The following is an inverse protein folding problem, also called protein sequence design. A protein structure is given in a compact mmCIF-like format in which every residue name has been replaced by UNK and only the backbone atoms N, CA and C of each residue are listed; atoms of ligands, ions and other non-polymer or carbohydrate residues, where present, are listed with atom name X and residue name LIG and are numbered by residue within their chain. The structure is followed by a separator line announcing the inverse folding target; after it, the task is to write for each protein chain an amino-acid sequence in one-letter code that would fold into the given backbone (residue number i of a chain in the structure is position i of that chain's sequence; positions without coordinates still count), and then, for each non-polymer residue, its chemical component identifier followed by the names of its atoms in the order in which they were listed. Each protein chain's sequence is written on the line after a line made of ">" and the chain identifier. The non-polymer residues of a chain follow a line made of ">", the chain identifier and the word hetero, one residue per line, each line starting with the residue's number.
data_IF_199405979074
#
_entry.id   IF_199405979074
#
_cell.length_a   1.000
_cell.length_b   1.000
_cell.length_c   1.000
_cell.angle_alpha   90.00
_cell.angle_beta   90.00
_cell.angle_gamma   90.00
#
_symmetry.space_group_name_H-M   'P 1'
#
loop_
_entity.id
_entity.type
_entity.pdbx_description
1 polymer ?
#
# COMPACT_ATOMS: atom_id res chain seq x y z
N UNK A 1 23.70 -13.22 -33.34
CA UNK A 1 22.29 -12.81 -33.23
C UNK A 1 21.68 -13.43 -32.31
N UNK A 2 21.76 -14.69 -31.22
CA UNK A 2 20.79 -15.01 -29.99
C UNK A 2 21.41 -14.60 -29.08
N UNK A 3 23.07 -14.81 -28.53
CA UNK A 3 22.99 -14.13 -27.41
C UNK A 3 23.21 -12.65 -27.62
N UNK A 4 23.10 -11.85 -28.35
CA UNK A 4 22.87 -10.70 -28.30
C UNK A 4 21.15 -10.31 -28.14
N UNK A 5 20.42 -10.59 -28.39
CA UNK A 5 19.14 -10.78 -27.71
C UNK A 5 18.81 -11.29 -26.25
N UNK A 6 19.22 -11.88 -25.84
CA UNK A 6 19.35 -13.01 -24.43
C UNK A 6 19.85 -11.62 -23.84
N UNK A 7 21.00 -11.39 -24.03
CA UNK A 7 21.76 -10.10 -23.30
C UNK A 7 20.78 -8.56 -23.10
N UNK A 8 20.25 -8.28 -23.71
CA UNK A 8 19.36 -7.11 -24.23
C UNK A 8 18.31 -7.79 -23.04
N UNK A 9 17.35 -8.83 -23.35
CA UNK A 9 16.52 -9.26 -22.99
C UNK A 9 17.16 -9.38 -21.01
N UNK A 10 17.89 -9.79 -20.52
CA UNK A 10 18.08 -10.07 -19.06
C UNK A 10 18.51 -8.98 -18.87
N UNK A 11 19.05 -7.60 -19.46
CA UNK A 11 19.37 -6.61 -18.80
C UNK A 11 18.24 -5.73 -18.55
N UNK A 12 17.44 -6.00 -19.74
CA UNK A 12 15.70 -5.02 -19.74
C UNK A 12 14.83 -5.63 -18.24
N UNK A 13 14.78 -6.93 -18.16
CA UNK A 13 14.14 -7.90 -17.14
C UNK A 13 15.32 -7.33 -15.72
N UNK A 14 16.62 -7.36 -15.71
CA UNK A 14 16.73 -6.77 -14.03
C UNK A 14 16.39 -5.41 -13.92
N UNK A 15 16.35 -4.16 -15.17
CA UNK A 15 16.18 -2.77 -15.34
C UNK A 15 14.31 -2.75 -14.10
N UNK A 16 13.43 -3.62 -15.49
CA UNK A 16 11.70 -4.22 -14.76
C UNK A 16 12.25 -3.88 -13.09
N UNK A 17 12.82 -5.40 -12.96
CA UNK A 17 12.93 -5.67 -11.46
C UNK A 17 13.21 -4.64 -10.64
N UNK A 18 14.44 -4.15 -11.07
CA UNK A 18 15.22 -2.64 -9.93
C UNK A 18 13.78 -1.53 -9.99
N UNK A 19 13.39 -1.29 -11.28
CA UNK A 19 12.22 0.01 -10.91
C UNK A 19 11.26 -0.62 -9.94
N UNK A 20 10.42 -1.76 -10.37
CA UNK A 20 9.88 -2.27 -9.50
C UNK A 20 9.76 -2.17 -7.86
N UNK A 21 11.16 -2.59 -7.90
CA UNK A 21 11.76 -2.72 -6.36
C UNK A 21 11.56 -1.33 -5.81
N UNK A 22 12.37 -0.35 -6.73
CA UNK A 22 12.24 1.05 -6.28
C UNK A 22 11.40 2.30 -5.97
N UNK A 23 9.90 1.47 -6.94
CA UNK A 23 8.52 1.59 -6.58
C UNK A 23 7.79 0.99 -5.35
N UNK A 24 8.36 0.10 -5.40
CA UNK A 24 7.52 -0.99 -3.91
C UNK A 24 8.15 -0.35 -2.77
N UNK A 25 9.26 0.03 -2.52
CA UNK A 25 10.12 0.55 -1.26
C UNK A 25 9.37 2.10 -1.44
N UNK A 26 9.45 2.75 -2.45
CA UNK A 26 8.64 3.86 -2.14
C UNK A 26 7.19 4.14 -1.56
N UNK A 27 6.20 3.06 -2.22
CA UNK A 27 5.07 3.24 -1.49
C UNK A 27 4.92 2.66 -0.09
N UNK A 28 6.18 1.64 0.06
CA UNK A 28 6.01 1.27 1.72
C UNK A 28 6.23 2.07 2.92
N UNK A 29 7.81 2.82 2.39
CA UNK A 29 7.89 3.60 2.88
C UNK A 29 7.05 5.22 3.50
N UNK A 30 6.39 5.47 2.19
CA UNK A 30 5.13 6.25 1.90
C UNK A 30 3.89 6.06 3.31
N UNK A 31 3.79 4.46 3.57
CA UNK A 31 2.76 3.93 4.24
C UNK A 31 3.68 4.22 5.52
N UNK A 32 4.41 3.37 5.71
CA UNK A 32 5.23 3.51 6.94
C UNK A 32 5.20 5.06 7.66
N UNK A 33 5.96 5.78 6.98
CA UNK A 33 6.06 7.16 7.41
C UNK A 33 5.06 7.69 7.89
N UNK A 34 3.82 7.93 6.83
CA UNK A 34 2.56 8.08 7.67
C UNK A 34 1.90 7.78 8.71
N UNK A 35 1.67 5.77 8.74
CA UNK A 35 1.25 5.74 9.73
C UNK A 35 1.94 5.69 10.72
N UNK A 36 3.83 6.51 10.92
CA UNK A 36 4.24 6.25 12.47
C UNK A 36 4.12 7.96 12.61
N UNK A 37 4.06 8.66 11.57
CA UNK A 37 4.21 10.19 12.08
C UNK A 37 2.45 10.61 12.76
N UNK A 38 1.66 9.75 12.42
CA UNK A 38 -0.35 9.66 13.10
C UNK A 38 0.18 9.35 14.60
N UNK A 39 1.32 8.60 15.06
CA UNK A 39 1.72 8.42 16.65
C UNK A 39 2.70 9.99 16.87
N UNK A 40 3.21 10.68 16.21
CA UNK A 40 4.05 11.30 16.51
C UNK A 40 5.50 10.57 16.93
N UNK A 41 5.61 9.30 15.88
CA UNK A 41 6.84 9.08 16.12
C UNK A 41 8.11 9.82 14.51
N UNK A 42 8.88 10.30 15.09
CA UNK A 42 9.79 10.69 14.54
C UNK A 42 9.89 9.94 13.24
N UNK A 43 10.53 10.16 11.78
CA UNK A 43 10.87 9.21 10.83
C UNK A 43 11.88 8.45 10.82
N UNK A 44 13.25 9.51 11.67
CA UNK A 44 14.50 9.19 11.68
C UNK A 44 14.88 8.34 12.72
N UNK A 45 13.01 7.61 13.01
CA UNK A 45 13.46 6.41 14.20
C UNK A 45 12.92 5.14 13.27
N UNK A 46 12.39 5.73 12.09
CA UNK A 46 11.97 4.03 11.16
C UNK A 46 12.90 3.79 10.14
N UNK A 47 13.44 2.50 10.71
CA UNK A 47 14.16 1.62 10.40
C UNK A 47 14.00 0.34 10.05
N UNK A 48 13.19 0.46 9.15
CA UNK A 48 11.96 -0.82 8.40
C UNK A 48 13.02 -1.98 7.70
N UNK A 49 12.62 -2.97 7.96
CA UNK A 49 13.58 -3.97 6.94
C UNK A 49 12.56 -3.93 5.53
N UNK A 50 13.19 -4.07 4.78
CA UNK A 50 12.74 -4.04 2.90
C UNK A 50 11.85 -5.37 3.33
N UNK A 51 12.08 -6.09 3.53
CA UNK A 51 10.97 -7.39 4.20
C UNK A 51 9.85 -7.13 4.45
N UNK A 52 10.05 -6.67 5.93
CA UNK A 52 8.96 -6.19 6.82
C UNK A 52 7.74 -4.70 5.74
N UNK A 53 9.01 -3.91 5.09
CA UNK A 53 8.17 -2.99 4.34
C UNK A 53 6.79 -4.35 3.37
N UNK A 54 7.60 -5.17 2.40
CA UNK A 54 6.93 -5.79 1.54
C UNK A 54 6.13 -6.94 2.36
N UNK A 55 6.13 -7.24 2.92
CA UNK A 55 5.46 -8.03 4.00
C UNK A 55 3.86 -7.24 4.45
N UNK A 56 4.14 -6.61 4.24
CA UNK A 56 2.96 -5.24 5.10
C UNK A 56 2.60 -4.60 3.65
N UNK A 57 2.78 -4.85 2.78
CA UNK A 57 2.53 -4.16 1.91
C UNK A 57 2.32 -4.58 0.31
N UNK A 58 2.08 -5.97 0.41
CA UNK A 58 2.34 -7.30 -0.41
C UNK A 58 0.99 -7.27 -1.29
N UNK A 59 -0.32 -7.14 -0.50
CA UNK A 59 -1.78 -7.71 -0.72
C UNK A 59 -1.85 -6.25 -1.48
N UNK A 60 -1.23 -4.97 -1.27
CA UNK A 60 -1.75 -3.89 -2.44
C UNK A 60 -1.06 -3.77 -3.57
N UNK A 61 0.42 -4.48 -3.10
CA UNK A 61 1.03 -4.22 -4.37
C UNK A 61 0.46 -5.48 -5.40
N UNK A 62 -0.18 -6.56 -5.00
CA UNK A 62 -0.49 -7.73 -5.99
C UNK A 62 -2.25 -7.36 -6.45
N UNK A 63 -2.49 -6.35 -5.76
CA UNK A 63 -3.92 -5.56 -6.50
C UNK A 63 -3.42 -4.50 -7.61
N UNK A 64 -2.81 -3.56 -7.19
CA UNK A 64 -2.58 -2.84 -8.28
C UNK A 64 -1.29 -3.41 -9.74
N UNK A 65 -0.52 -5.02 -9.06
CA UNK A 65 -0.04 -5.32 -10.82
C UNK A 65 -1.43 -6.46 -11.21
N UNK A 66 -2.45 -6.61 -10.22
CA UNK A 66 -3.90 -7.12 -11.24
C UNK A 66 -4.48 -5.83 -11.72
N UNK A 67 -4.60 -4.81 -10.98
CA UNK A 67 -5.26 -3.40 -11.44
C UNK A 67 -4.45 -3.29 -13.58
N UNK A 68 -3.08 -3.19 -12.96
CA UNK A 68 -1.87 -3.08 -14.15
C UNK A 68 -1.77 -4.16 -15.32
N UNK A 69 -1.98 -5.35 -14.74
CA UNK A 69 -1.89 -6.55 -15.41
C UNK A 69 -1.83 -6.42 -17.18
N UNK A 70 -3.21 -6.00 -17.39
CA UNK A 70 -4.01 -5.65 -18.85
C UNK A 70 -2.60 -5.13 -19.34
N UNK A 71 -2.57 -4.05 -18.68
CA UNK A 71 -1.50 -2.37 -19.05
C UNK A 71 0.03 -3.22 -19.53
N UNK A 72 0.22 -3.83 -18.51
CA UNK A 72 2.04 -4.78 -18.79
C UNK A 72 1.85 -5.60 -19.94
N UNK A 73 0.18 -6.51 -20.15
CA UNK A 73 0.88 -6.90 -21.40
C UNK A 73 0.30 -6.66 -22.65
N UNK A 74 -0.61 -5.18 -22.44
CA UNK A 74 -0.37 -4.39 -24.04
C UNK A 74 0.56 -3.80 -24.07
N UNK A 75 1.71 -3.08 -22.96
CA UNK A 75 2.80 -3.17 -23.71
C UNK A 75 4.00 -3.65 -23.83
N UNK A 76 3.69 -5.06 -23.54
CA UNK A 76 4.80 -6.12 -24.37
C UNK A 76 4.33 -6.62 -25.27
N UNK A 77 2.94 -6.33 -25.63
CA UNK A 77 2.62 -6.94 -27.18
C UNK A 77 2.53 -5.60 -28.28
N UNK A 78 2.45 -4.45 -27.83
CA UNK A 78 2.35 -3.17 -28.23
C UNK A 78 3.53 -2.87 -29.35
N UNK A 79 4.02 -2.98 -30.60
CA UNK A 79 4.72 -2.19 -31.55
C UNK A 79 4.86 -0.72 -30.91
N UNK A 80 5.36 -0.07 -31.51
CA UNK A 80 6.03 1.32 -31.03
C UNK A 80 4.82 2.11 -31.63
N UNK A 81 4.40 1.47 -33.05
CA UNK A 81 3.58 2.08 -33.82
C UNK A 81 1.87 1.82 -33.85
N UNK A 82 1.82 0.97 -32.79
CA UNK A 82 0.66 0.71 -32.09
C UNK A 82 -0.35 1.82 -31.44
N UNK A 83 -1.19 1.56 -31.36
CA UNK A 83 -2.34 2.66 -30.44
C UNK A 83 -3.06 2.01 -29.89
N UNK A 84 -3.77 2.36 -29.31
CA UNK A 84 -4.73 1.86 -27.88
C UNK A 84 -6.02 3.03 -27.55
N UNK A 85 -7.03 2.35 -28.08
CA UNK A 85 -8.28 3.05 -27.56
C UNK A 85 -8.27 3.46 -26.24
N UNK A 86 -8.56 5.16 -25.92
CA UNK A 86 -9.07 5.76 -24.67
C UNK A 86 -9.78 5.03 -23.94
N UNK A 87 -10.56 4.14 -24.51
CA UNK A 87 -12.01 3.42 -23.63
C UNK A 87 -11.32 2.52 -22.82
N UNK A 88 -10.52 1.99 -23.26
CA UNK A 88 -9.86 0.30 -22.77
C UNK A 88 -9.27 0.73 -21.20
N UNK A 89 -8.43 1.91 -21.66
CA UNK A 89 -7.40 2.62 -20.90
C UNK A 89 -8.34 3.39 -19.95
N UNK A 90 -9.51 4.02 -19.68
CA UNK A 90 -10.24 4.21 -18.85
C UNK A 90 -10.91 2.97 -18.12
N UNK A 91 -11.65 2.14 -18.85
CA UNK A 91 -11.93 0.39 -18.23
C UNK A 91 -10.90 0.40 -17.33
N UNK A 92 -9.98 -0.39 -17.78
CA UNK A 92 -8.86 -0.66 -17.15
C UNK A 92 -8.52 0.50 -15.24
N UNK A 93 -8.49 1.32 -15.84
CA UNK A 93 -8.00 2.62 -14.61
C UNK A 93 -9.26 2.67 -13.75
N UNK A 94 -10.40 2.37 -14.24
CA UNK A 94 -11.65 2.11 -13.33
C UNK A 94 -11.98 1.25 -12.84
N UNK A 95 -11.37 -0.08 -13.37
CA UNK A 95 -11.28 -1.30 -12.44
C UNK A 95 -10.11 -1.44 -11.56
N UNK A 96 -9.06 -0.90 -12.15
CA UNK A 96 -8.21 -0.56 -10.73
C UNK A 96 -8.13 0.07 -9.60
N UNK A 97 -8.70 1.37 -9.48
CA UNK A 97 -9.53 1.94 -8.81
C UNK A 97 -10.65 1.49 -7.67
N UNK A 98 -11.57 0.53 -8.77
CA UNK A 98 -12.54 -0.04 -7.85
C UNK A 98 -11.38 -1.50 -6.83
N UNK A 99 -10.99 -2.06 -7.52
CA UNK A 99 -10.03 -3.23 -6.90
C UNK A 99 -9.41 -2.43 -5.83
N UNK A 100 -8.71 -1.77 -5.35
CA UNK A 100 -8.37 -0.59 -4.48
C UNK A 100 -8.86 -0.56 -3.78
N UNK A 101 -10.74 0.23 -3.95
CA UNK A 101 -11.00 0.66 -3.11
C UNK A 101 -11.80 -0.72 -2.16
N UNK A 102 -12.11 -1.52 -2.69
CA UNK A 102 -13.04 -2.57 -1.88
C UNK A 102 -12.12 -3.36 -0.97
N UNK A 103 -10.27 -3.28 -1.56
CA UNK A 103 -9.56 -3.68 -0.95
C UNK A 103 -8.67 -3.44 0.52
N UNK A 104 -9.12 -1.55 0.44
CA UNK A 104 -8.96 -0.88 1.87
C UNK A 104 -10.60 -1.29 2.76
N UNK A 105 -11.77 -1.57 1.84
CA UNK A 105 -12.58 -1.60 3.08
C UNK A 105 -12.97 -2.91 2.77
N UNK A 106 -12.68 -4.30 2.93
CA UNK A 106 -13.54 -6.00 2.48
C UNK A 106 -13.75 -5.88 3.72
N UNK A 107 -13.99 -5.84 5.14
CA UNK A 107 -14.99 -5.39 6.04
C UNK A 107 -15.93 -5.30 5.99
N UNK A 108 -15.85 -4.03 5.03
CA UNK A 108 -17.54 -3.60 4.75
C UNK A 108 -17.91 -3.87 2.85
N UNK A 109 -17.64 -4.90 2.70
CA UNK A 109 -18.17 -5.34 1.17
C UNK A 109 -19.47 -5.63 1.08
N UNK A 110 -20.14 -4.55 0.61
CA UNK A 110 -21.75 -4.73 -0.14
C UNK A 110 -21.56 -4.83 -1.53
N UNK A 111 -22.76 -5.42 -1.95
CA UNK A 111 -23.36 -5.87 -3.65
C UNK A 111 -23.35 -4.70 -3.57
N UNK A 112 -24.15 -3.25 -2.97
CA UNK A 112 -24.54 -2.32 -3.83
C UNK A 112 -22.68 -1.52 -4.36
N UNK A 113 -21.86 -1.67 -3.80
CA UNK A 113 -20.37 -1.49 -4.14
C UNK A 113 -20.17 -2.18 -6.12
N UNK A 114 -20.35 -3.04 -5.79
CA UNK A 114 -20.39 -3.95 -6.82
C UNK A 114 -21.20 -3.35 -7.77
N UNK A 115 -22.67 -3.22 -7.70
CA UNK A 115 -23.91 -2.34 -8.49
C UNK A 115 -23.48 -1.17 -9.68
N UNK A 116 -22.97 -0.67 -8.58
CA UNK A 116 -22.73 0.77 -8.95
C UNK A 116 -21.41 0.93 -9.92
N UNK A 117 -20.49 -0.13 -9.05
CA UNK A 117 -19.17 -0.48 -10.16
C UNK A 117 -19.77 -1.37 -11.78
N UNK A 118 -20.79 -1.91 -11.56
CA UNK A 118 -21.52 -2.37 -12.80
C UNK A 118 -22.31 -1.69 -13.77
N UNK A 119 -22.67 -0.60 -13.38
CA UNK A 119 -23.80 0.58 -14.15
C UNK A 119 -22.39 1.65 -14.13
N UNK A 120 -20.82 1.96 -13.69
CA UNK A 120 -19.95 2.92 -13.93
C UNK A 120 -19.25 1.98 -15.27
N UNK A 121 -19.44 0.93 -15.52
CA UNK A 121 -19.01 -0.20 -16.47
C UNK A 121 -19.57 0.04 -17.91
N UNK A 122 -21.21 -0.61 -17.73
CA UNK A 122 -21.99 -0.53 -18.06
C UNK A 122 -22.00 1.10 -19.12
N UNK A 123 -21.90 2.25 -18.37
CA UNK A 123 -21.83 3.51 -19.09
C UNK A 123 -20.68 3.95 -19.63
N UNK A 124 -19.86 3.57 -19.09
CA UNK A 124 -18.52 3.78 -19.90
C UNK A 124 -18.38 2.87 -21.38
N UNK A 125 -19.12 1.59 -21.37
CA UNK A 125 -18.91 0.79 -22.49
C UNK A 125 -20.28 1.32 -23.43
N UNK A 126 -21.50 1.81 -23.03
CA UNK A 126 -22.54 2.73 -23.49
C UNK A 126 -21.96 4.11 -24.40
N UNK A 127 -21.39 4.52 -23.48
CA UNK A 127 -20.74 6.13 -24.28
C UNK A 127 -19.43 5.84 -24.78
N UNK A 128 -19.30 4.55 -24.80
CA UNK A 128 -18.10 4.03 -25.57
C UNK A 128 -17.49 5.13 -26.99
N UNK A 129 -18.18 4.77 -27.79
CA UNK A 129 -18.17 5.82 -29.40
C UNK A 129 -17.92 7.28 -29.14
N UNK A 130 -18.63 8.00 -28.09
CA UNK A 130 -17.93 9.40 -27.44
C UNK A 130 -16.51 9.77 -26.92
N UNK A 131 -15.92 8.45 -26.17
CA UNK A 131 -14.98 8.34 -25.56
C UNK A 131 -13.64 8.47 -26.49
N UNK A 132 -14.27 7.18 -27.79
CA UNK A 132 -12.97 7.43 -28.49
C UNK A 132 -12.97 8.16 -29.47
N UNK A 133 -13.71 9.21 -29.75
CA UNK A 133 -13.30 10.60 -30.48
C UNK A 133 -12.19 11.25 -29.43
N UNK A 134 -11.70 11.27 -28.60
CA UNK A 134 -10.87 11.80 -27.90
C UNK A 134 -9.45 11.00 -28.81
N UNK A 135 -9.60 10.23 -30.00
CA UNK A 135 -8.57 10.12 -30.22
C UNK A 135 -7.78 8.54 -29.69
N UNK A 136 -6.51 7.69 -30.26
CA UNK A 136 -6.04 6.98 -29.40
C UNK A 136 -5.25 7.50 -29.38
N UNK A 137 -4.53 6.50 -28.19
CA UNK A 137 -3.49 6.87 -27.52
C UNK A 137 -2.23 6.33 -27.91
N UNK A 138 -0.68 6.27 -27.96
CA UNK A 138 -0.20 5.77 -28.72
C UNK A 138 1.02 5.35 -27.53
N UNK A 139 1.35 4.49 -27.58
CA UNK A 139 2.40 3.23 -26.33
C UNK A 139 3.16 4.70 -25.10
N UNK A 140 3.99 5.56 -25.91
CA UNK A 140 4.45 6.18 -25.32
C UNK A 140 3.41 7.26 -24.21
N UNK A 141 2.82 7.73 -24.70
CA UNK A 141 1.55 8.14 -23.65
C UNK A 141 1.10 7.43 -22.45
N UNK A 142 0.69 5.77 -23.06
CA UNK A 142 0.59 5.42 -22.44
C UNK A 142 1.06 4.14 -20.95
N UNK A 143 2.32 4.46 -21.20
CA UNK A 143 3.76 4.45 -19.94
C UNK A 143 3.48 5.38 -19.43
N UNK A 144 3.55 6.60 -19.90
CA UNK A 144 3.56 7.87 -18.87
C UNK A 144 1.88 7.70 -17.93
N UNK A 145 1.20 7.77 -18.42
CA UNK A 145 -0.23 7.47 -17.98
C UNK A 145 -0.26 6.34 -16.89
N UNK A 146 0.05 5.01 -17.17
CA UNK A 146 0.20 4.28 -16.37
C UNK A 146 1.70 4.42 -14.86
N UNK A 147 2.70 5.18 -14.98
CA UNK A 147 3.30 5.99 -14.07
C UNK A 147 2.88 7.16 -13.22
N UNK A 148 2.29 8.02 -14.25
CA UNK A 148 1.73 8.91 -13.28
C UNK A 148 0.13 8.29 -12.07
N UNK A 149 -0.59 7.19 -12.61
CA UNK A 149 -1.34 6.87 -11.89
C UNK A 149 -1.03 5.83 -10.57
N UNK A 150 0.36 5.31 -10.98
CA UNK A 150 1.40 4.34 -9.94
C UNK A 150 1.81 5.45 -8.80
N UNK A 151 2.34 7.10 -9.38
CA UNK A 151 2.48 7.73 -8.26
C UNK A 151 1.45 8.53 -7.47
N UNK A 152 0.26 8.57 -8.29
CA UNK A 152 -1.02 9.10 -7.22
C UNK A 152 -1.40 8.21 -6.42
N UNK A 153 -0.85 6.67 -6.87
CA UNK A 153 -1.23 5.77 -6.12
C UNK A 153 -0.77 5.47 -4.41
N UNK A 154 0.47 6.14 -4.80
CA UNK A 154 1.71 6.17 -4.07
C UNK A 154 1.38 7.38 -2.64
N UNK A 155 1.33 8.58 -3.81
CA UNK A 155 0.92 9.70 -2.77
C UNK A 155 -0.40 9.73 -2.06
N UNK A 156 -1.36 9.17 -2.73
CA UNK A 156 -2.98 9.18 -1.87
C UNK A 156 -3.27 8.11 -1.11
N UNK A 157 -3.14 6.75 -2.13
CA UNK A 157 -3.79 5.76 -1.31
C UNK A 157 -3.11 5.47 -0.18
N UNK A 158 -1.79 5.18 -0.37
CA UNK A 158 -0.88 4.95 0.66
C UNK A 158 -0.93 5.72 2.17
N UNK A 159 -0.88 6.37 2.28
CA UNK A 159 -1.35 7.77 3.10
C UNK A 159 -2.91 7.27 3.48
N UNK A 160 -3.86 7.48 2.81
CA UNK A 160 -5.01 7.34 3.70
C UNK A 160 -5.12 5.90 4.15
N UNK A 161 -5.06 4.34 3.79
CA UNK A 161 -4.45 3.12 4.27
C UNK A 161 -4.24 3.12 5.52
N UNK A 162 -2.85 4.01 5.70
CA UNK A 162 -2.10 4.29 6.74
C UNK A 162 -2.56 4.88 7.68
N UNK A 163 -3.32 6.16 7.67
CA UNK A 163 -4.02 6.60 8.34
C UNK A 163 -4.93 6.02 8.83
N UNK A 164 -5.84 5.12 8.16
CA UNK A 164 -6.90 4.16 8.77
C UNK A 164 -6.46 3.47 9.51
N UNK A 165 -5.58 2.77 9.36
CA UNK A 165 -4.46 1.36 9.95
C UNK A 165 -4.44 2.06 11.64
N UNK A 166 -3.46 3.28 11.42
CA UNK A 166 -3.29 3.70 12.38
C UNK A 166 -3.92 4.12 13.59
N UNK A 167 -5.42 4.62 13.05
CA UNK A 167 -6.36 5.31 14.30
C UNK A 167 -7.10 3.87 14.10
N UNK A 168 -7.40 2.37 13.57
CA UNK A 168 -7.95 1.10 13.86
C UNK A 168 -6.85 0.30 15.38
N UNK A 169 -5.84 0.82 15.78
CA UNK A 169 -4.79 0.20 16.63
C UNK A 169 -5.68 1.19 18.11
N UNK A 170 -6.00 2.53 17.45
CA UNK A 170 -6.55 2.91 18.98
C UNK A 170 -8.07 2.06 19.90
N UNK A 171 -8.91 1.82 18.65
CA UNK A 171 -10.00 1.29 18.72
C UNK A 171 -9.94 -0.37 19.21
N UNK A 172 -9.12 -0.96 18.43
CA UNK A 172 -8.56 -2.60 18.23
C UNK A 172 -8.00 -3.08 20.01
N UNK A 173 -8.57 -4.28 20.09
CA UNK A 173 -8.54 -4.77 21.64
C UNK A 173 -6.76 -5.79 21.21
N UNK A 174 -7.35 -6.30 20.31
CA UNK A 174 -5.75 -7.26 19.87
C UNK A 174 -4.72 -6.71 19.48
N UNK A 175 -4.67 -5.32 19.97
CA UNK A 175 -3.54 -4.60 19.98
C UNK A 175 -3.19 -4.37 21.03
N UNK A 176 -4.20 -4.19 22.64
CA UNK A 176 -3.39 -4.36 24.10
C UNK A 176 -2.18 -4.64 24.16
N UNK A 177 -0.94 -4.57 24.89
CA UNK A 177 -0.27 -4.79 25.55
C UNK A 177 0.46 -4.38 26.45
N UNK A 178 0.76 -5.17 27.89
CA UNK A 178 1.55 -4.81 28.99
C UNK A 178 2.98 -5.42 28.28
N UNK A 179 4.08 -4.34 28.95
CA UNK A 179 4.92 -4.47 29.23
C UNK A 179 5.21 -4.26 31.08
N UNK A 180 6.25 -5.40 31.11
CA UNK A 180 6.86 -5.24 32.68
C UNK A 180 8.44 -5.15 32.06
N UNK A 181 8.79 -3.60 32.74
CA UNK A 181 9.96 -3.46 32.80
C UNK A 181 10.85 -3.98 33.87
N UNK A 182 12.39 -4.36 33.71
CA UNK A 182 13.21 -4.51 34.90
C UNK A 182 13.30 -3.80 35.83
N UNK A 183 13.52 -2.45 35.72
CA UNK A 183 13.60 -1.57 36.80
C UNK A 183 12.26 -1.77 37.64
N UNK A 184 12.47 -2.48 38.64
CA UNK A 184 11.09 -2.45 39.79
C UNK A 184 9.82 -3.00 39.05
N UNK A 185 9.83 -3.61 38.13
CA UNK A 185 8.85 -4.89 37.40
C UNK A 185 7.80 -3.95 37.37
N UNK A 186 7.93 -2.52 36.76
CA UNK A 186 7.06 -1.24 36.53
C UNK A 186 6.13 -2.02 35.46
N UNK A 187 4.81 -2.01 35.34
CA UNK A 187 3.68 -2.67 34.59
C UNK A 187 3.21 -1.08 34.02
N UNK A 188 3.38 -1.76 32.09
CA UNK A 188 3.11 -0.45 31.34
C UNK A 188 2.04 -1.24 30.54
N UNK A 189 0.61 -0.53 30.25
CA UNK A 189 -0.44 -0.72 29.58
C UNK A 189 -0.46 0.39 28.46
N UNK A 190 -0.63 -0.12 27.22
CA UNK A 190 -0.73 0.94 26.28
C UNK A 190 -1.20 -0.08 25.05
N UNK A 191 -1.84 -0.05 23.78
CA UNK A 191 -1.59 -0.47 22.56
C UNK A 191 -0.06 -0.41 21.83
N UNK A 192 0.33 -1.37 21.42
CA UNK A 192 1.19 -2.50 20.50
C UNK A 192 1.33 -1.13 19.56
N UNK A 193 2.12 -0.41 18.86
CA UNK A 193 1.95 0.29 17.41
C UNK A 193 3.05 -0.63 16.62
N UNK A 194 3.84 -1.23 17.23
CA UNK A 194 4.99 -1.86 16.13
C UNK A 194 6.53 -2.17 17.15
N UNK A 195 7.27 -3.23 16.69
CA UNK A 195 8.91 -3.34 17.20
C UNK A 195 9.88 -2.89 16.04
N UNK A 196 10.66 -2.44 16.30
CA UNK A 196 11.72 -2.20 15.57
C UNK A 196 12.83 -1.74 16.02
N UNK A 197 14.23 -2.29 15.38
CA UNK A 197 15.25 -2.27 16.44
C UNK A 197 15.55 -2.30 17.59
N UNK A 198 15.02 -3.60 17.67
CA UNK A 198 15.00 -3.92 19.37
C UNK A 198 14.19 -2.76 20.41
N UNK A 199 13.25 -1.91 19.78
CA UNK A 199 12.18 -1.18 20.54
C UNK A 199 10.87 -1.43 20.26
N UNK A 200 10.00 -1.63 21.47
CA UNK A 200 8.97 -1.17 21.75
C UNK A 200 7.89 -0.10 21.52
N UNK A 201 7.22 0.57 20.15
CA UNK A 201 7.00 1.64 20.55
C UNK A 201 5.27 1.42 20.76
N UNK A 202 4.73 2.18 21.99
CA UNK A 202 3.60 1.95 22.37
C UNK A 202 2.75 2.88 23.14
N UNK A 203 1.84 3.20 22.27
CA UNK A 203 0.86 3.98 22.37
C UNK A 203 -0.29 4.21 23.86
N UNK A 204 0.68 4.97 24.87
CA UNK A 204 0.03 5.02 26.53
C UNK A 204 -0.69 5.98 26.74
N UNK A 205 -1.65 5.67 27.71
CA UNK A 205 -2.24 7.14 28.21
C UNK A 205 -1.60 7.60 29.48
N UNK A 206 -1.46 8.75 29.22
CA UNK A 206 -0.99 9.45 30.71
C UNK A 206 -2.29 10.05 31.55
N UNK A 207 -1.38 10.17 32.44
CA UNK A 207 -2.41 10.76 33.84
C UNK A 207 -3.08 11.64 33.37
N UNK A 208 -3.14 12.51 33.18
CA UNK A 208 -4.08 13.91 32.02
C UNK A 208 -4.72 13.07 30.85
N UNK A 209 -5.69 11.67 30.59
CA UNK A 209 -6.30 11.11 29.76
C UNK A 209 -5.20 11.55 27.82
N UNK A 210 -4.24 12.09 27.67
CA UNK A 210 -3.48 12.28 26.83
C UNK A 210 -2.60 10.82 26.07
N UNK A 211 -2.70 11.10 25.06
CA UNK A 211 -2.08 10.02 24.46
C UNK A 211 -0.74 10.25 23.81
N UNK A 212 0.39 9.71 23.89
CA UNK A 212 1.83 9.69 24.01
C UNK A 212 2.17 8.22 23.58
N UNK A 213 3.52 8.66 22.39
CA UNK A 213 3.75 7.19 22.27
C UNK A 213 5.12 7.30 22.88
N UNK A 214 5.69 6.05 23.32
CA UNK A 214 6.72 5.91 24.12
C UNK A 214 7.42 4.57 23.59
N UNK A 215 8.59 4.99 23.79
CA UNK A 215 9.39 3.57 23.17
C UNK A 215 10.29 2.71 24.08
N UNK A 216 10.41 1.50 24.24
CA UNK A 216 11.30 1.15 25.13
C UNK A 216 11.90 -0.01 24.61
N UNK A 217 13.37 0.00 25.29
CA UNK A 217 14.23 -1.13 24.68
C UNK A 217 13.95 -2.36 24.93
N UNK A 218 14.64 -3.48 24.37
CA UNK A 218 14.31 -4.60 24.91
C UNK A 218 15.04 -4.69 25.62
N UNK A 219 16.64 -4.27 25.85
CA UNK A 219 17.24 -4.38 27.04
C UNK A 219 16.60 -3.80 28.67
N UNK A 220 15.43 -3.03 28.68
CA UNK A 220 14.65 -2.42 29.50
C UNK A 220 13.67 -3.14 29.96
N UNK A 221 13.56 -4.00 29.14
CA UNK A 221 12.04 -5.02 29.13
C UNK A 221 12.35 -6.34 29.90
N UNK A 222 11.44 -6.92 31.03
CA UNK A 222 11.52 -8.32 31.52
C UNK A 222 10.78 -9.11 30.36
N UNK A 223 9.51 -8.89 30.05
CA UNK A 223 8.86 -9.59 29.74
C UNK A 223 7.66 -8.79 28.81
N UNK A 224 7.09 -9.47 27.75
CA UNK A 224 6.05 -8.51 27.15
C UNK A 224 4.91 -9.48 26.58
N UNK A 225 3.42 -8.72 27.64
CA UNK A 225 2.28 -10.08 27.00
C UNK A 225 1.44 -9.09 26.35
N UNK A 226 0.47 -9.78 25.38
CA UNK A 226 -0.43 -9.60 24.55
C UNK A 226 -1.63 -10.28 25.06
N UNK A 227 -2.59 -9.28 25.98
CA UNK A 227 -3.85 -10.04 26.55
C UNK A 227 -4.81 -10.88 25.26
N UNK A 228 -4.67 -11.65 24.99
CA UNK A 228 -5.80 -12.34 24.11
C UNK A 228 -7.25 -11.79 24.71
N UNK A 229 -8.32 -11.06 23.71
CA UNK A 229 -9.85 -11.20 24.52
C UNK A 229 -10.34 -12.62 24.97
N UNK A 230 -10.39 -12.33 25.83
CA UNK A 230 -11.55 -13.31 26.07
C UNK A 230 -12.54 -13.86 25.04
N UNK A 231 -12.85 -15.12 24.39
CA UNK A 231 -13.61 -15.38 23.26
C UNK A 231 -14.85 -15.54 24.45
#
# INVERSE_FOLDING_TARGET
>A
MSEENSRKSILDYTSIVTIGGILLYQLGWSYWETYLNNFNIDSSLIDISIEKIISTTWTTILLVLLALLRSIEDFIRLKKQDTISVRYVILYLVFGIFLMYESSNFEKFTFIHVLLFGVLLLSITLLGNKIDKLGPINKKSYLIILIVVAYIMSAVYYPFQAKKDSTKIISDRTNNVLIVLKDRNKKINGKFITFMNDKYFILVENKFCKRETRIFSNSEINYVVFPTSPR
#
